data_IF_920384429464
#
_entry.id   IF_920384429464
#
_cell.length_a   1.000
_cell.length_b   1.000
_cell.length_c   1.000
_cell.angle_alpha   90.00
_cell.angle_beta   90.00
_cell.angle_gamma   90.00
#
_symmetry.space_group_name_H-M   'P 1'
#
loop_
_entity.id
_entity.type
_entity.pdbx_description
1 polymer ?
#
# COMPACT_ATOMS: atom_id res chain seq x y z
N UNK A 1 -26.06 -5.97 -11.14
CA UNK A 1 -25.75 -7.09 -9.81
C UNK A 1 -24.96 -8.24 -10.49
N UNK A 2 -24.67 -8.47 -11.76
CA UNK A 2 -23.88 -9.50 -11.99
C UNK A 2 -22.17 -9.39 -12.03
N UNK A 3 -21.74 -7.88 -12.29
CA UNK A 3 -20.98 -7.42 -12.97
C UNK A 3 -19.80 -7.56 -11.37
N UNK A 4 -20.66 -6.80 -10.31
CA UNK A 4 -19.93 -6.13 -9.29
C UNK A 4 -19.67 -7.86 -8.53
N UNK A 5 -20.36 -9.09 -8.62
CA UNK A 5 -20.25 -10.24 -8.04
C UNK A 5 -19.00 -10.72 -9.00
N UNK A 6 -19.13 -10.88 -9.78
CA UNK A 6 -17.68 -11.05 -11.36
C UNK A 6 -16.71 -10.73 -10.76
N UNK A 7 -16.64 -9.26 -10.35
CA UNK A 7 -15.42 -8.47 -9.64
C UNK A 7 -14.64 -9.40 -8.66
N UNK A 8 -15.39 -9.18 -7.79
CA UNK A 8 -15.21 -10.09 -6.64
C UNK A 8 -14.85 -10.84 -6.33
N UNK A 9 -15.11 -11.84 -7.54
CA UNK A 9 -14.61 -13.15 -7.63
C UNK A 9 -13.37 -13.27 -8.35
N UNK A 10 -12.87 -12.71 -9.61
CA UNK A 10 -11.70 -12.24 -9.56
C UNK A 10 -10.73 -11.71 -8.93
N UNK A 11 -11.08 -10.76 -8.14
CA UNK A 11 -10.11 -10.39 -6.25
C UNK A 11 -9.79 -11.59 -5.64
N UNK A 12 -11.06 -12.03 -5.56
CA UNK A 12 -11.00 -13.32 -4.28
C UNK A 12 -9.82 -14.74 -5.20
N UNK A 13 -9.73 -14.61 -6.47
CA UNK A 13 -8.82 -15.62 -7.37
C UNK A 13 -7.60 -14.90 -7.33
N UNK A 14 -7.09 -13.47 -7.10
CA UNK A 14 -5.96 -13.03 -7.19
C UNK A 14 -5.00 -13.46 -5.88
N UNK A 15 -4.08 -13.81 -6.39
CA UNK A 15 -3.27 -14.50 -5.62
C UNK A 15 -2.06 -13.47 -4.85
N UNK A 16 -2.53 -12.46 -5.37
CA UNK A 16 -1.60 -10.93 -4.99
C UNK A 16 -2.72 -10.30 -3.97
N UNK A 17 -3.76 -10.76 -4.07
CA UNK A 17 -4.65 -10.33 -2.14
C UNK A 17 -4.47 -11.31 -1.38
N UNK A 18 -4.53 -12.67 -1.89
CA UNK A 18 -4.26 -13.34 -0.57
C UNK A 18 -2.68 -13.44 0.61
N UNK A 19 -1.50 -13.18 -0.65
CA UNK A 19 -0.19 -12.60 -0.13
C UNK A 19 -0.53 -11.60 0.70
N UNK A 20 -0.94 -10.98 0.37
CA UNK A 20 -1.43 -9.54 1.23
C UNK A 20 -2.04 -9.61 2.40
N UNK A 21 -2.60 -10.19 2.11
CA UNK A 21 -3.62 -11.10 3.80
C UNK A 21 -2.47 -11.10 4.50
N UNK A 22 -1.96 -12.40 4.32
CA UNK A 22 -0.92 -13.38 4.65
C UNK A 22 -0.08 -12.21 5.44
N UNK A 23 0.51 -11.06 4.54
CA UNK A 23 1.67 -10.60 5.30
C UNK A 23 0.71 -9.54 6.07
N UNK A 24 -0.19 -9.68 5.98
CA UNK A 24 -1.03 -8.12 6.66
C UNK A 24 -0.93 -8.88 8.45
N UNK A 25 -1.89 -10.18 8.31
CA UNK A 25 -1.54 -10.91 9.56
C UNK A 25 -0.18 -11.32 10.11
N UNK A 26 0.97 -11.62 9.05
CA UNK A 26 2.15 -12.00 10.00
C UNK A 26 3.09 -10.57 10.67
N UNK A 27 2.64 -9.24 10.09
CA UNK A 27 2.97 -8.16 10.25
C UNK A 27 2.60 -7.81 12.15
N UNK A 28 1.31 -8.06 12.22
CA UNK A 28 0.35 -7.95 13.31
C UNK A 28 0.99 -8.68 14.07
N UNK A 29 1.05 -10.36 14.09
CA UNK A 29 1.72 -11.22 14.59
C UNK A 29 3.07 -10.77 15.18
N UNK A 30 3.26 -10.64 14.35
CA UNK A 30 5.23 -10.48 14.95
C UNK A 30 5.68 -9.02 15.39
N UNK A 31 4.32 -7.93 15.14
CA UNK A 31 4.07 -6.71 15.95
C UNK A 31 3.86 -6.84 17.22
N UNK A 32 3.09 -7.75 17.51
CA UNK A 32 2.31 -8.19 19.19
C UNK A 32 3.53 -8.79 19.79
N UNK A 33 3.89 -10.00 19.08
CA UNK A 33 5.44 -10.65 19.75
C UNK A 33 5.67 -9.54 20.42
N UNK A 34 6.60 -8.80 19.47
CA UNK A 34 7.92 -7.94 19.97
C UNK A 34 7.17 -7.25 21.00
N UNK A 35 6.04 -6.24 21.21
CA UNK A 35 5.53 -5.91 21.73
C UNK A 35 5.07 -6.45 23.39
N UNK A 36 4.68 -7.68 23.58
CA UNK A 36 4.99 -8.79 24.58
C UNK A 36 6.03 -9.37 25.36
N UNK A 37 7.22 -9.37 24.09
CA UNK A 37 8.47 -9.65 24.73
C UNK A 37 8.95 -8.24 25.45
N UNK A 38 9.38 -6.95 24.73
CA UNK A 38 9.24 -5.87 25.54
C UNK A 38 8.25 -5.31 26.28
N UNK A 39 7.60 -6.17 26.67
CA UNK A 39 6.54 -5.62 28.16
C UNK A 39 6.03 -4.26 27.70
N UNK A 40 6.14 -3.61 26.16
CA UNK A 40 5.59 -2.57 25.93
C UNK A 40 3.87 -2.55 25.52
N UNK A 41 3.43 -3.48 25.16
CA UNK A 41 2.24 -3.83 25.16
C UNK A 41 0.66 -2.74 25.84
N UNK A 42 0.14 -2.18 25.45
CA UNK A 42 -0.55 -1.54 25.76
C UNK A 42 -1.70 -1.35 24.99
N UNK A 43 -3.17 -1.51 25.47
CA UNK A 43 -4.61 -1.47 25.04
C UNK A 43 -4.75 -0.83 23.90
N UNK A 44 -3.72 0.96 23.93
CA UNK A 44 -4.08 1.67 23.45
C UNK A 44 -3.14 1.67 22.34
N UNK A 45 -1.80 0.82 21.88
CA UNK A 45 -0.73 0.24 20.76
C UNK A 45 -1.74 -0.75 20.56
N UNK A 46 -2.25 -1.43 20.79
CA UNK A 46 -3.18 -2.73 20.47
C UNK A 46 -4.35 -2.22 19.33
N UNK A 47 -4.41 -1.52 19.95
CA UNK A 47 -6.01 -0.67 19.38
C UNK A 47 -5.69 -0.23 17.90
N UNK A 48 -4.74 0.86 18.08
CA UNK A 48 -4.01 1.35 16.88
C UNK A 48 -3.86 0.59 16.31
N UNK A 49 -2.61 -0.41 16.12
CA UNK A 49 -2.35 -1.52 15.45
C UNK A 49 -3.56 -1.54 14.59
N UNK A 50 -4.36 -2.41 15.51
CA UNK A 50 -5.72 -3.25 14.80
C UNK A 50 -6.44 -1.88 13.69
N UNK A 51 -7.35 -0.81 14.38
CA UNK A 51 -7.11 0.07 13.56
C UNK A 51 -6.63 0.25 12.43
N UNK A 52 -5.02 0.46 12.00
CA UNK A 52 -3.96 0.71 10.92
C UNK A 52 -4.64 -0.37 9.67
N UNK A 53 -4.17 -1.87 10.49
CA UNK A 53 -4.34 -2.69 9.51
C UNK A 53 -5.78 -3.08 9.08
N UNK A 54 -6.98 -2.53 9.87
CA UNK A 54 -8.25 -2.83 9.06
C UNK A 54 -8.57 -1.57 8.44
N UNK A 55 -8.05 -0.62 8.34
CA UNK A 55 -7.87 0.44 7.54
C UNK A 55 -7.28 0.26 6.10
N UNK A 56 -6.18 -0.38 6.36
CA UNK A 56 -5.42 -0.79 5.28
C UNK A 56 -6.04 -1.70 4.24
N UNK A 57 -6.24 -3.27 4.87
CA UNK A 57 -7.30 -3.77 4.33
C UNK A 57 -8.48 -3.51 3.26
N UNK A 58 -9.32 -2.53 4.39
CA UNK A 58 -10.05 -2.14 3.68
C UNK A 58 -10.29 -0.94 2.59
N UNK A 59 -8.86 -0.24 2.07
CA UNK A 59 -8.08 0.66 1.80
C UNK A 59 -8.10 0.26 0.27
N UNK A 60 -7.12 -1.17 0.09
CA UNK A 60 -6.41 -1.88 -0.61
C UNK A 60 -7.78 -2.58 -1.60
N UNK A 61 -8.75 -3.37 -0.64
CA UNK A 61 -9.95 -4.14 -1.12
C UNK A 61 -10.63 -3.54 -2.25
N UNK A 62 -11.05 -2.09 -1.37
CA UNK A 62 -11.40 -1.15 -2.50
C UNK A 62 -10.86 -0.91 -4.03
N UNK A 63 -9.75 -0.19 -3.46
CA UNK A 63 -8.59 0.34 -4.60
C UNK A 63 -8.18 -0.94 -5.85
N UNK A 64 -8.51 -2.68 -5.35
CA UNK A 64 -8.14 -3.45 -6.25
C UNK A 64 -9.92 -3.64 -7.14
N UNK A 65 -11.08 -3.70 -6.10
CA UNK A 65 -12.11 -3.57 -6.47
C UNK A 65 -12.53 -2.15 -7.48
N UNK A 66 -12.27 -1.19 -7.52
CA UNK A 66 -12.15 -0.56 -7.99
C UNK A 66 -11.23 -0.53 -9.50
N UNK A 67 -10.40 -0.83 -9.46
CA UNK A 67 -9.52 -1.65 -10.51
C UNK A 67 -10.08 -1.90 -11.60
N UNK A 68 -10.51 -3.23 -11.08
CA UNK A 68 -11.33 -4.55 -11.57
C UNK A 68 -12.59 -3.47 -12.52
N UNK A 69 -13.41 -2.54 -11.13
CA UNK A 69 -14.69 -2.00 -12.20
C UNK A 69 -14.35 -1.25 -13.26
N UNK A 70 -13.13 -0.51 -13.42
CA UNK A 70 -12.76 0.88 -14.46
C UNK A 70 -11.96 0.09 -15.66
N UNK A 71 -11.52 -1.20 -15.25
CA UNK A 71 -10.30 -1.76 -16.06
C UNK A 71 -8.81 -1.33 -16.40
N UNK A 72 -8.05 -0.68 -14.72
CA UNK A 72 -7.14 -0.01 -14.53
C UNK A 72 -6.49 -1.14 -13.26
N UNK A 73 -6.79 -2.39 -13.57
CA UNK A 73 -5.98 -3.52 -12.84
C UNK A 73 -4.31 -2.71 -13.05
N UNK A 74 -3.82 -2.88 -13.77
CA UNK A 74 -2.19 -2.36 -13.61
C UNK A 74 -1.87 -1.26 -13.18
N UNK A 75 -2.91 0.03 -12.67
CA UNK A 75 -2.56 1.15 -11.88
C UNK A 75 -2.90 0.40 -10.81
N UNK A 76 -3.95 0.05 -10.28
CA UNK A 76 -4.28 -0.75 -8.63
C UNK A 76 -2.54 -1.48 -8.47
N UNK A 77 -2.16 -2.05 -9.24
CA UNK A 77 -1.14 -3.21 -9.01
C UNK A 77 -0.01 -2.20 -8.75
N UNK A 78 0.30 -0.99 -8.98
CA UNK A 78 1.62 -0.41 -9.21
C UNK A 78 1.40 0.15 -7.59
N UNK A 79 0.31 0.58 -7.25
CA UNK A 79 0.37 1.00 -6.44
C UNK A 79 0.43 -0.47 -4.28
N UNK A 80 -0.43 -1.65 -5.34
CA UNK A 80 -0.46 -2.18 -4.27
C UNK A 80 1.05 -3.00 -3.86
N UNK A 81 1.88 -3.18 -4.81
CA UNK A 81 3.17 -3.85 -4.82
C UNK A 81 4.19 -3.08 -3.33
N UNK A 82 4.07 -1.75 -3.66
CA UNK A 82 4.79 -0.65 -2.94
C UNK A 82 4.61 -1.01 -1.56
N UNK A 83 3.54 -1.22 -1.18
CA UNK A 83 2.72 -1.37 0.41
C UNK A 83 2.85 -3.45 0.77
N UNK A 84 2.59 -4.21 -0.24
CA UNK A 84 3.13 -5.25 0.10
C UNK A 84 4.47 -5.25 0.58
N UNK A 85 5.49 -4.94 -0.10
CA UNK A 85 7.29 -4.88 0.09
C UNK A 85 7.50 -4.01 1.46
N UNK A 86 6.52 -2.99 1.50
CA UNK A 86 6.65 -2.40 3.07
C UNK A 86 6.09 -3.08 4.67
N UNK A 87 5.05 -3.84 4.19
CA UNK A 87 4.51 -5.02 5.40
C UNK A 87 6.00 -6.01 5.20
N UNK A 88 6.00 -6.29 4.38
CA UNK A 88 7.36 -7.42 4.42
C UNK A 88 8.30 -6.90 4.99
N UNK A 89 8.88 -5.29 4.91
CA UNK A 89 10.11 -4.70 5.52
C UNK A 89 9.66 -4.45 7.01
N UNK A 90 8.69 -4.47 7.13
CA UNK A 90 8.22 -3.99 8.54
C UNK A 90 7.90 -5.33 9.18
N UNK A 91 7.76 -6.74 8.70
CA UNK A 91 7.94 -8.02 9.37
C UNK A 91 9.58 -8.27 9.64
N UNK A 92 10.56 -8.03 8.70
CA UNK A 92 12.01 -8.11 8.74
C UNK A 92 12.38 -7.39 10.05
N UNK A 93 11.87 -5.89 10.36
CA UNK A 93 12.36 -4.98 11.28
C UNK A 93 11.87 -5.39 12.65
N UNK A 94 10.49 -6.10 12.73
CA UNK A 94 10.17 -6.67 14.02
C UNK A 94 11.02 -8.25 14.09
N UNK A 95 11.45 -8.81 13.22
CA UNK A 95 11.90 -10.20 13.55
C UNK A 95 13.37 -9.76 14.22
N UNK A 96 13.99 -8.69 13.31
CA UNK A 96 15.21 -7.94 14.20
C UNK A 96 15.62 -7.50 15.37
N UNK A 97 14.33 -6.45 15.60
CA UNK A 97 14.36 -6.33 17.33
C UNK A 97 14.34 -7.54 17.83
N UNK A 98 13.23 -8.66 17.64
CA UNK A 98 13.63 -10.09 18.41
C UNK A 98 14.62 -10.61 18.87
N UNK A 99 15.60 -10.15 17.93
CA UNK A 99 16.88 -11.29 17.47
C UNK A 99 17.03 -12.24 16.58
N UNK A 100 16.36 -11.74 16.12
CA UNK A 100 16.01 -13.37 14.68
C UNK A 100 17.18 -12.55 13.65
N UNK A 101 18.01 -13.07 13.19
CA UNK A 101 18.96 -12.41 12.29
C UNK A 101 18.02 -12.65 10.86
N UNK A 102 18.17 -10.96 10.17
CA UNK A 102 17.47 -10.95 9.03
C UNK A 102 19.12 -10.33 8.02
N UNK A 103 19.08 -10.94 7.09
CA UNK A 103 20.48 -10.60 6.29
C UNK A 103 19.90 -9.07 5.71
N UNK A 104 20.75 -7.90 6.00
CA UNK A 104 20.65 -6.59 5.98
C UNK A 104 20.46 -5.96 4.03
N UNK A 105 20.88 -6.96 3.08
CA UNK A 105 20.98 -7.53 1.87
C UNK A 105 19.43 -7.52 1.29
N UNK A 106 18.80 -8.31 2.47
CA UNK A 106 17.02 -7.85 2.07
C UNK A 106 16.40 -7.01 2.25
N UNK A 107 16.32 -6.01 3.02
CA UNK A 107 16.25 -4.64 3.53
C UNK A 107 16.65 -3.89 2.04
N UNK A 108 17.82 -3.60 1.70
CA UNK A 108 18.37 -2.72 1.24
C UNK A 108 17.19 -3.50 -0.55
N UNK A 109 17.44 -4.51 -0.71
CA UNK A 109 16.65 -4.92 -1.50
C UNK A 109 15.38 -4.67 -2.10
N UNK A 110 14.50 -4.68 -0.92
CA UNK A 110 13.07 -4.50 -0.46
C UNK A 110 13.28 -2.96 -0.78
N UNK A 111 13.80 -1.68 -0.66
CA UNK A 111 13.65 -0.74 0.06
C UNK A 111 13.96 -0.29 -1.82
N UNK A 112 15.02 -0.78 -2.95
CA UNK A 112 15.04 -0.61 -4.05
C UNK A 112 13.53 -0.75 -4.49
N UNK A 113 13.15 -1.83 -4.67
CA UNK A 113 11.97 -2.13 -5.48
C UNK A 113 11.05 -0.90 -5.09
N UNK A 114 10.86 -1.07 -3.48
CA UNK A 114 9.65 -0.10 -3.54
C UNK A 114 9.76 1.51 -4.28
N UNK A 115 11.17 1.83 -3.84
CA UNK A 115 11.65 3.19 -5.05
C UNK A 115 11.15 2.47 -6.77
N UNK A 116 11.86 1.97 -7.13
CA UNK A 116 11.15 1.21 -8.36
C UNK A 116 9.98 1.50 -9.20
N UNK A 117 8.72 1.13 -8.31
CA UNK A 117 7.48 0.84 -8.72
C UNK A 117 6.83 2.34 -7.95
N UNK A 118 6.98 2.98 -7.10
CA UNK A 118 6.84 4.62 -6.80
C UNK A 118 7.63 5.36 -8.33
N UNK A 119 8.97 5.14 -8.77
CA UNK A 119 8.92 5.93 -10.11
C UNK A 119 8.18 5.60 -11.51
N UNK A 120 7.52 4.38 -11.19
CA UNK A 120 6.76 3.52 -12.28
C UNK A 120 5.63 4.66 -11.92
N UNK A 121 4.82 4.33 -10.82
CA UNK A 121 3.57 5.17 -10.91
C UNK A 121 3.85 6.85 -10.76
N UNK A 122 4.93 7.18 -10.64
CA UNK A 122 5.30 8.75 -10.84
C UNK A 122 5.16 9.16 -12.71
N UNK A 123 6.07 8.19 -12.73
CA UNK A 123 6.07 7.71 -14.50
C UNK A 123 4.23 7.76 -15.11
N UNK A 124 3.56 7.09 -14.68
CA UNK A 124 2.19 7.01 -15.29
C UNK A 124 1.62 8.19 -15.17
N UNK A 125 1.61 8.75 -13.69
CA UNK A 125 0.81 9.57 -13.72
C UNK A 125 0.91 11.04 -14.32
N UNK A 126 2.54 11.38 -14.69
CA UNK A 126 2.75 12.23 -15.33
C UNK A 126 2.23 12.04 -16.95
N UNK A 127 2.37 10.26 -17.58
CA UNK A 127 1.85 10.56 -18.90
C UNK A 127 0.18 10.59 -19.14
N UNK A 128 -0.55 10.94 -17.97
CA UNK A 128 -2.34 10.78 -17.87
C UNK A 128 -2.39 12.28 -17.99
N UNK A 129 -3.14 13.15 -18.99
CA UNK A 129 -3.51 14.47 -19.25
C UNK A 129 -4.35 15.47 -18.50
N UNK A 130 -4.47 15.19 -17.21
CA UNK A 130 -5.03 15.74 -16.54
C UNK A 130 -4.45 17.14 -16.48
N UNK A 131 -3.51 17.52 -16.46
CA UNK A 131 -2.37 18.65 -15.98
C UNK A 131 -2.35 19.59 -16.87
N UNK A 132 -3.11 19.70 -17.97
CA UNK A 132 -2.71 20.44 -19.23
C UNK A 132 -3.65 21.72 -19.22
N UNK A 133 -4.69 21.36 -18.25
CA UNK A 133 -5.91 22.46 -18.25
C UNK A 133 -5.30 23.81 -17.40
N UNK A 134 -4.89 23.80 -16.87
CA UNK A 134 -4.43 24.79 -15.60
C UNK A 134 -3.60 25.75 -16.20
N UNK A 135 -2.75 26.20 -17.57
CA UNK A 135 -1.93 26.83 -17.43
C UNK A 135 -2.63 28.10 -18.16
N UNK A 136 -3.67 27.81 -18.63
CA UNK A 136 -4.52 29.25 -19.68
C UNK A 136 -5.25 29.46 -19.40
N UNK A 137 -5.27 29.84 -17.80
CA UNK A 137 -6.13 31.10 -17.56
C UNK A 137 -5.42 32.49 -17.10
N UNK A 138 -5.65 33.32 -17.96
CA UNK A 138 -5.48 34.30 -18.18
C UNK A 138 -4.86 35.11 -16.61
N UNK A 139 -4.28 36.33 -16.25
CA UNK A 139 -4.44 36.71 -15.64
C UNK A 139 -5.07 37.85 -16.33
N UNK A 140 -6.38 38.62 -15.45
CA UNK A 140 -6.65 40.14 -16.05
C UNK A 140 -5.42 41.51 -16.09
N UNK A 141 -5.16 42.15 -16.93
CA UNK A 141 -4.52 43.28 -17.08
C UNK A 141 -5.62 44.14 -16.22
N UNK A 142 -5.22 44.49 -15.03
CA UNK A 142 -5.61 45.83 -14.61
C UNK A 142 -5.08 47.28 -14.49
N UNK A 143 -5.58 47.35 -16.28
CA UNK A 143 -5.12 49.08 -16.45
C UNK A 143 -5.82 50.08 -15.41
N UNK A 144 -4.50 50.86 -15.24
CA UNK A 144 -4.92 52.15 -13.94
C UNK A 144 -4.90 53.36 -15.29
N UNK A 145 -5.85 53.57 -15.06
CA UNK A 145 -6.24 55.32 -15.82
C UNK A 145 -6.03 55.80 -14.22
#
# INVERSE_FOLDING_TARGET
MGTLFQNVQKMADDKLFWVFIALVLLDFFTGYIKAAVWKVASSDIGTKGVLKHTCTILFYFLLILFGYMFKVEHMAQLVFIPVLLTYFTSILENLAVMGIYTPPFLKAKVEQEIKKYNDLLNNELQKTPLDKKQDKGQSPEFNKE
#
